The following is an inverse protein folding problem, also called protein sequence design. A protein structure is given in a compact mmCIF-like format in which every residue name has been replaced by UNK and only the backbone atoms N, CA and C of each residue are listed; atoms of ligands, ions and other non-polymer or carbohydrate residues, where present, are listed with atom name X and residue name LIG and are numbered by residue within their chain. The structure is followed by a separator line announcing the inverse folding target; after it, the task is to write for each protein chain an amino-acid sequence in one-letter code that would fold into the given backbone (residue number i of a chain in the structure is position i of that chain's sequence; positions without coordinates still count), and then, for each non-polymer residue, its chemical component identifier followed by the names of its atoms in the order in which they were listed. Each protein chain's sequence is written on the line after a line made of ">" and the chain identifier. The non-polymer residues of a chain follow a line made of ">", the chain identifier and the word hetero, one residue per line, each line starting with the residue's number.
data_IF_419193738757
#
_entry.id   IF_419193738757
#
_cell.length_a   1.000
_cell.length_b   1.000
_cell.length_c   1.000
_cell.angle_alpha   90.00
_cell.angle_beta   90.00
_cell.angle_gamma   90.00
#
_symmetry.space_group_name_H-M   'P 1'
#
loop_
_entity.id
_entity.type
_entity.pdbx_description
1 polymer ?
#
# COMPACT_ATOMS: atom_id res chain seq x y z
N UNK A 1 -10.15 -1.52 -7.82
CA UNK A 1 -10.61 -2.45 -7.58
C UNK A 1 -10.82 -2.48 -5.98
N UNK A 2 -11.77 -3.71 -5.35
CA UNK A 2 -11.90 -3.08 -4.17
C UNK A 2 -10.85 -3.04 -3.11
N UNK A 3 -11.20 -2.85 -1.87
CA UNK A 3 -9.75 -3.15 -0.82
C UNK A 3 -9.53 -4.50 -0.42
N UNK A 4 -10.52 -5.76 -0.36
CA UNK A 4 -9.61 -6.66 -0.15
C UNK A 4 -8.91 -7.46 -1.23
N UNK A 5 -9.79 -6.93 -3.23
CA UNK A 5 -8.67 -7.46 -4.19
C UNK A 5 -7.38 -6.44 -4.09
N UNK A 6 -6.90 -5.40 -3.55
CA UNK A 6 -6.07 -4.58 -3.82
C UNK A 6 -4.99 -5.30 -2.65
N UNK A 7 -5.60 -5.50 -1.82
CA UNK A 7 -4.55 -5.87 -0.58
C UNK A 7 -3.81 -7.82 -0.77
N UNK A 8 -4.92 -8.48 -0.98
CA UNK A 8 -4.74 -9.47 -1.89
C UNK A 8 -3.62 -9.76 -2.87
N UNK A 9 -3.85 -8.39 -3.81
CA UNK A 9 -2.57 -8.23 -5.12
C UNK A 9 -1.53 -8.53 -4.29
N UNK A 10 -1.30 -8.00 -2.75
CA UNK A 10 0.02 -6.69 -2.51
C UNK A 10 0.36 -7.58 -1.48
N UNK A 11 -0.29 -9.21 -1.03
CA UNK A 11 0.08 -9.74 -0.29
C UNK A 11 -0.22 -9.51 1.11
N UNK A 12 -0.91 -8.12 1.57
CA UNK A 12 -1.04 -7.27 2.78
C UNK A 12 -2.52 -7.69 3.41
N UNK A 13 -2.80 -7.13 4.59
CA UNK A 13 -3.83 -6.97 5.51
C UNK A 13 -4.75 -5.85 4.77
N UNK A 14 -5.86 -5.63 4.75
CA UNK A 14 -6.83 -4.41 4.48
C UNK A 14 -6.41 -3.52 5.51
N UNK A 15 -5.84 -3.48 6.69
CA UNK A 15 -5.76 -2.66 7.54
C UNK A 15 -4.21 -2.23 7.34
N UNK A 16 -3.61 -2.77 6.70
CA UNK A 16 -2.02 -2.65 6.49
C UNK A 16 -2.60 -1.27 5.10
N UNK A 17 -3.73 -1.52 4.53
CA UNK A 17 -4.22 -0.61 3.14
C UNK A 17 -4.89 0.48 3.91
N UNK A 18 -5.73 0.32 4.84
CA UNK A 18 -6.02 1.29 5.43
C UNK A 18 -5.49 2.13 6.65
N UNK A 19 -3.96 1.93 6.84
CA UNK A 19 -3.32 2.41 7.88
C UNK A 19 -2.45 3.54 6.43
N UNK A 20 -2.29 3.12 5.11
CA UNK A 20 -1.99 3.56 4.31
C UNK A 20 -2.16 4.76 3.70
N UNK A 21 -3.59 4.77 4.11
CA UNK A 21 -4.47 5.48 3.66
C UNK A 21 -5.01 6.63 4.36
N UNK A 22 -4.69 6.53 5.47
CA UNK A 22 -4.92 7.28 6.78
C UNK A 22 -3.77 8.42 6.59
N UNK A 23 -2.23 7.77 5.96
CA UNK A 23 -1.36 8.30 6.43
C UNK A 23 -1.05 9.36 4.53
N UNK A 24 -1.91 9.22 4.21
CA UNK A 24 -2.45 9.47 2.17
C UNK A 24 -1.31 9.32 1.91
N UNK A 25 -0.24 7.96 2.07
CA UNK A 25 0.28 7.40 1.09
C UNK A 25 -0.28 6.95 0.05
N UNK A 26 -1.35 6.31 -0.06
CA UNK A 26 -2.01 5.90 -1.17
C UNK A 26 -3.52 6.66 -1.52
N UNK A 27 -3.27 7.16 -2.18
CA UNK A 27 -5.13 7.76 -2.21
C UNK A 27 -5.86 7.03 -3.41
N UNK A 28 -6.95 6.31 -2.93
CA UNK A 28 -8.50 5.82 -3.54
C UNK A 28 -9.10 6.85 -4.02
N UNK A 29 -10.00 6.33 -4.93
CA UNK A 29 -10.96 7.34 -5.12
C UNK A 29 -12.53 6.78 -4.75
N UNK A 30 -13.20 7.71 -4.34
CA UNK A 30 -14.45 7.41 -3.67
C UNK A 30 -15.41 7.27 -4.51
N UNK A 31 -16.11 6.04 -4.61
CA UNK A 31 -17.53 5.87 -5.75
C UNK A 31 -18.36 5.48 -4.67
N UNK A 32 -19.67 6.27 -4.83
CA UNK A 32 -21.04 5.93 -3.69
C UNK A 32 -20.35 5.09 -2.62
N UNK A 33 -19.48 5.68 -1.39
CA UNK A 33 -19.09 5.46 -0.06
C UNK A 33 -18.26 4.25 -0.15
N UNK A 34 -17.86 3.74 -1.47
CA UNK A 34 -16.45 2.94 -0.95
C UNK A 34 -15.47 3.35 -1.91
N UNK A 35 -14.26 3.04 -1.03
CA UNK A 35 -12.78 3.35 -2.00
C UNK A 35 -12.85 2.07 -3.41
N UNK A 36 -12.16 2.79 -4.03
CA UNK A 36 -11.53 2.33 -5.23
C UNK A 36 -10.46 2.76 -5.91
N UNK A 37 -9.88 1.10 -5.93
CA UNK A 37 -8.14 1.44 -5.99
C UNK A 37 -7.62 1.49 -7.13
N UNK A 38 -7.27 1.91 -7.96
CA UNK A 38 -7.29 2.33 -9.19
C UNK A 38 -5.20 1.67 -9.73
N UNK A 39 -4.73 2.03 -11.35
CA UNK A 39 -3.15 1.99 -11.02
C UNK A 39 -2.49 2.75 -10.62
N UNK A 40 -3.55 4.23 -10.60
CA UNK A 40 -2.30 4.95 -9.87
C UNK A 40 -2.24 4.56 -8.07
N UNK A 41 -3.33 3.88 -7.28
CA UNK A 41 -2.88 3.70 -6.24
C UNK A 41 -1.93 1.97 -6.18
N UNK A 42 -1.90 1.22 -7.60
CA UNK A 42 -0.86 0.29 -7.58
C UNK A 42 0.66 1.08 -7.41
N UNK A 43 0.81 2.06 -8.00
CA UNK A 43 2.08 2.73 -8.52
C UNK A 43 2.18 3.29 -7.22
N UNK A 44 2.12 3.88 -6.35
CA UNK A 44 2.11 4.53 -4.25
C UNK A 44 2.66 3.18 -4.14
N UNK A 45 1.80 2.11 -4.24
CA UNK A 45 1.76 0.77 -3.05
C UNK A 45 3.35 0.00 -3.74
N UNK A 46 3.85 0.70 -5.04
CA UNK A 46 4.84 -0.61 -5.23
C UNK A 46 6.27 0.39 -4.89
N UNK A 47 6.09 1.77 -5.05
CA UNK A 47 7.02 2.45 -4.31
C UNK A 47 7.29 2.29 -3.05
N UNK A 48 6.11 2.50 -1.84
CA UNK A 48 6.03 2.25 -0.52
C UNK A 48 7.25 0.87 -0.30
N UNK A 49 6.70 -0.06 -0.92
CA UNK A 49 7.10 -1.51 -0.92
C UNK A 49 8.66 -1.33 -1.09
N UNK A 50 8.90 -0.21 -2.61
CA UNK A 50 10.54 -0.59 -2.64
C UNK A 50 11.09 0.82 -1.49
N UNK A 51 10.77 1.48 -1.33
CA UNK A 51 11.74 2.19 -0.12
C UNK A 51 11.50 1.45 1.41
N UNK A 52 10.41 0.55 1.54
CA UNK A 52 10.50 -0.07 2.12
C UNK A 52 12.10 -1.40 2.49
N UNK A 53 11.90 -1.80 0.98
CA UNK A 53 13.22 -2.32 1.05
C UNK A 53 14.78 -1.94 1.09
N UNK A 54 14.46 -0.70 0.13
CA UNK A 54 15.63 0.08 0.89
C UNK A 54 16.24 0.22 1.82
N UNK A 55 15.55 0.74 2.51
CA UNK A 55 15.63 1.05 4.31
C UNK A 55 16.42 -0.10 4.94
N UNK A 56 15.45 -1.45 4.46
CA UNK A 56 15.53 -2.90 4.60
C UNK A 56 16.92 -3.41 4.86
N UNK A 57 17.63 -3.02 3.25
CA UNK A 57 18.60 -3.35 2.93
C UNK A 57 20.14 -2.62 3.53
N UNK A 58 19.91 -1.88 4.06
CA UNK A 58 20.74 -1.26 4.79
C UNK A 58 21.20 -1.37 6.21
N UNK A 59 19.99 -1.98 6.91
CA UNK A 59 20.21 -2.34 7.81
C UNK A 59 20.66 -3.98 8.08
N UNK A 60 22.14 -4.02 7.56
CA UNK A 60 22.67 -5.25 8.65
C UNK A 60 22.99 -5.07 9.99
N UNK A 61 22.07 -5.73 10.88
CA UNK A 61 22.41 -5.66 11.88
C UNK A 61 23.61 -6.38 12.52
N UNK A 62 24.70 -5.42 12.94
CA UNK A 62 25.78 -6.57 13.86
C UNK A 62 25.86 -7.91 14.64
N UNK A 63 25.08 -8.69 13.86
CA UNK A 63 25.54 -9.59 14.99
C UNK A 63 27.19 -9.90 15.42
#
# INVERSE_FOLDING_TARGET
>A
MKISQFASKFKVSNDTIRYYIDLKLIIPEKKGGHYHFDKKCEKQMKEILNLKKLTRSEYKPSA
#
